data_IF_986188928842
#
_entry.id   IF_986188928842
#
_cell.length_a   1.000
_cell.length_b   1.000
_cell.length_c   1.000
_cell.angle_alpha   90.00
_cell.angle_beta   90.00
_cell.angle_gamma   90.00
#
_symmetry.space_group_name_H-M   'P 1'
#
loop_
_entity.id
_entity.type
_entity.pdbx_description
1 polymer ?
#
# COMPACT_ATOMS: atom_id res chain seq x y z
N UNK A 1 -5.88 21.94 15.31
CA UNK A 1 -4.85 21.51 14.42
C UNK A 1 -5.62 19.59 14.97
N UNK A 2 -5.94 19.49 13.08
CA UNK A 2 -6.19 17.74 13.24
C UNK A 2 -4.86 16.94 13.35
N UNK A 3 -5.15 16.01 14.35
CA UNK A 3 -4.31 14.72 14.33
C UNK A 3 -4.46 13.41 13.55
N UNK A 4 -3.46 14.44 12.35
CA UNK A 4 -3.66 14.05 10.71
C UNK A 4 -2.31 13.14 10.68
N UNK A 5 -2.17 11.62 10.53
CA UNK A 5 -1.34 10.69 10.93
C UNK A 5 -0.93 10.57 9.17
N UNK A 6 0.06 10.95 8.88
CA UNK A 6 0.71 11.05 7.57
C UNK A 6 1.11 9.24 7.04
N UNK A 7 0.55 8.86 5.94
CA UNK A 7 0.52 7.24 5.40
C UNK A 7 1.17 7.72 4.02
N UNK A 8 2.32 6.79 4.03
CA UNK A 8 2.77 6.56 2.33
C UNK A 8 4.61 6.78 2.80
N UNK A 9 5.24 7.00 1.82
CA UNK A 9 4.55 7.19 0.23
C UNK A 9 4.24 5.67 -0.42
N UNK A 10 3.20 6.15 -1.35
CA UNK A 10 2.35 5.16 -2.09
C UNK A 10 3.57 4.87 -3.27
N UNK A 11 3.95 3.95 -4.12
CA UNK A 11 4.56 3.51 -5.26
C UNK A 11 3.55 3.49 -5.90
N UNK A 12 3.19 3.81 -7.14
CA UNK A 12 2.84 3.88 -8.27
C UNK A 12 3.34 3.07 -9.64
N UNK A 13 2.48 2.77 -10.58
CA UNK A 13 3.57 2.35 -11.83
C UNK A 13 3.79 1.00 -12.32
N UNK A 14 4.07 -0.17 -10.73
CA UNK A 14 4.38 -1.08 -10.42
C UNK A 14 3.64 -2.34 -11.31
N UNK A 15 3.93 -3.50 -11.38
CA UNK A 15 3.33 -4.65 -12.16
C UNK A 15 2.20 -5.01 -10.36
N UNK A 16 3.14 -5.37 -9.31
CA UNK A 16 3.04 -5.67 -7.69
C UNK A 16 2.84 -4.76 -7.01
N UNK A 17 1.91 -4.60 -5.77
CA UNK A 17 2.44 -3.35 -4.76
C UNK A 17 3.57 -3.46 -3.93
N UNK A 18 4.02 -2.75 -4.35
CA UNK A 18 5.69 -2.54 -3.83
C UNK A 18 5.43 -1.12 -3.05
N UNK A 19 5.95 -0.90 -1.76
CA UNK A 19 6.22 0.44 -1.00
C UNK A 19 7.34 0.60 -0.47
N UNK A 20 7.56 1.75 -0.35
CA UNK A 20 9.17 2.23 -0.48
C UNK A 20 9.59 2.84 1.51
N UNK A 21 10.02 1.97 2.61
CA UNK A 21 9.96 3.03 3.77
C UNK A 21 10.92 3.52 3.73
N UNK A 22 10.93 4.58 4.50
CA UNK A 22 12.94 4.90 5.25
C UNK A 22 13.01 4.34 6.52
N UNK A 23 14.24 4.27 7.23
CA UNK A 23 15.06 3.89 8.30
C UNK A 23 14.52 4.36 9.51
N UNK A 24 13.46 5.70 8.83
CA UNK A 24 12.53 6.43 10.63
C UNK A 24 11.62 6.36 10.15
N UNK A 25 11.25 5.63 10.06
CA UNK A 25 9.81 4.76 9.86
C UNK A 25 9.30 4.06 11.24
N UNK A 26 8.09 4.21 11.85
CA UNK A 26 7.85 3.54 12.99
C UNK A 26 7.19 2.24 12.66
N UNK A 27 7.08 1.82 13.80
CA UNK A 27 6.40 -0.02 13.64
C UNK A 27 4.98 0.46 13.24
N UNK A 28 4.31 1.42 13.58
CA UNK A 28 2.93 1.91 13.29
C UNK A 28 2.79 2.06 11.64
N UNK A 29 3.50 2.84 11.42
CA UNK A 29 3.63 3.50 10.04
C UNK A 29 4.01 1.82 9.02
N UNK A 30 5.41 1.15 8.87
CA UNK A 30 5.53 -0.43 8.77
C UNK A 30 3.95 -1.10 8.83
N UNK A 31 3.33 -1.35 9.93
CA UNK A 31 1.93 -2.12 9.98
C UNK A 31 1.09 -1.24 9.34
N UNK A 32 0.55 -0.67 8.76
CA UNK A 32 -0.22 0.52 7.98
C UNK A 32 0.12 0.33 6.87
N UNK A 33 1.58 0.53 6.22
CA UNK A 33 2.03 0.42 5.01
C UNK A 33 1.46 -1.36 4.25
N UNK A 34 1.79 -2.44 5.29
CA UNK A 34 1.97 -3.74 5.33
C UNK A 34 0.33 -3.60 4.99
N UNK A 35 -0.15 -2.88 5.81
CA UNK A 35 -1.93 -3.56 5.44
C UNK A 35 -2.51 -2.77 3.94
N UNK A 36 -2.14 -1.70 3.80
CA UNK A 36 -2.29 -1.34 2.20
C UNK A 36 -1.35 -2.36 0.78
N UNK A 37 -0.40 -2.57 1.04
CA UNK A 37 -0.03 -3.65 0.38
C UNK A 37 -0.64 -4.77 0.20
N UNK A 38 -1.26 -5.45 1.05
CA UNK A 38 -1.83 -6.47 1.14
C UNK A 38 -3.48 -6.30 0.66
N UNK A 39 -4.28 -5.15 1.11
CA UNK A 39 -5.35 -4.33 0.41
C UNK A 39 -5.01 -4.48 -0.95
N UNK A 40 -3.95 -3.29 -1.33
CA UNK A 40 -3.53 -3.21 -2.96
C UNK A 40 -3.15 -4.87 -3.86
N UNK A 41 -3.08 -5.79 -3.03
CA UNK A 41 -2.82 -6.71 -3.89
C UNK A 41 -3.89 -7.06 -4.40
N UNK A 42 -5.08 -8.05 -3.39
CA UNK A 42 -6.26 -8.22 -3.45
C UNK A 42 -7.30 -7.54 -4.38
N UNK A 43 -7.02 -6.32 -4.33
CA UNK A 43 -7.81 -5.03 -5.15
C UNK A 43 -7.40 -5.80 -6.62
N UNK A 44 -5.91 -5.11 -7.01
CA UNK A 44 -5.30 -6.07 -8.50
C UNK A 44 -5.80 -7.20 -8.77
N UNK A 45 -5.61 -8.57 -7.86
CA UNK A 45 -5.95 -9.79 -8.44
C UNK A 45 -7.36 -9.60 -9.04
N UNK A 46 -8.53 -9.11 -8.12
CA UNK A 46 -9.75 -8.70 -8.71
C UNK A 46 -9.89 -8.61 -10.13
N UNK A 47 -9.34 -7.15 -9.93
CA UNK A 47 -9.49 -6.26 -11.80
C UNK A 47 -8.99 -6.91 -12.60
N UNK A 48 -7.73 -7.79 -12.74
CA UNK A 48 -7.33 -8.91 -13.50
C UNK A 48 -8.30 -10.08 -13.86
N UNK A 49 -9.34 -10.63 -12.34
CA UNK A 49 -10.18 -12.02 -12.73
C UNK A 49 -11.09 -11.40 -13.76
N UNK A 50 -11.42 -9.74 -13.50
CA UNK A 50 -12.66 -9.42 -14.52
C UNK A 50 -12.16 -9.06 -15.59
N UNK A 51 -10.99 -8.71 -15.94
CA UNK A 51 -10.19 -8.39 -17.80
C UNK A 51 -10.05 -9.76 -18.39
N UNK A 52 -10.07 -11.01 -17.25
CA UNK A 52 -10.06 -11.69 -18.20
C UNK A 52 -11.40 -12.55 -18.07
N UNK A 53 -12.64 -12.56 -17.47
CA UNK A 53 -14.01 -12.72 -18.09
C UNK A 53 -14.41 -11.87 -19.17
#
# INVERSE_FOLDING_TARGET
FTDGVAIGPILMGVNKPVHILTTSATSRRVLNMTAIAAVDAQIRKQLEAEKKA
#
